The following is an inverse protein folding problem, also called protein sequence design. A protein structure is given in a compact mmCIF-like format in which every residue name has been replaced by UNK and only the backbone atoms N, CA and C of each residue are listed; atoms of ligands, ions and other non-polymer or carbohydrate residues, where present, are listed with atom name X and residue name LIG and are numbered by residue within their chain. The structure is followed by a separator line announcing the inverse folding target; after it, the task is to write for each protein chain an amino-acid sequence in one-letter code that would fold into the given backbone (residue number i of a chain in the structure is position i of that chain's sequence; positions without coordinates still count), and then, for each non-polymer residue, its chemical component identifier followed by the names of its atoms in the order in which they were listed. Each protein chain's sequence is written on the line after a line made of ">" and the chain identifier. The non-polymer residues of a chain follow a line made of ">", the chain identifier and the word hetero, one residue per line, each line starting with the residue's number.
data_IF_118679056117
#
_entry.id   IF_118679056117
#
_cell.length_a   1.000
_cell.length_b   1.000
_cell.length_c   1.000
_cell.angle_alpha   90.00
_cell.angle_beta   90.00
_cell.angle_gamma   90.00
#
_symmetry.space_group_name_H-M   'P 1'
#
loop_
_entity.id
_entity.type
_entity.pdbx_description
1 polymer ?
#
# COMPACT_ATOMS: atom_id res chain seq x y z
N UNK A 1 22.80 -10.11 6.51
CA UNK A 1 21.89 -10.93 6.01
C UNK A 1 20.60 -10.04 5.57
N UNK A 2 19.97 -10.54 4.87
CA UNK A 2 18.38 -9.75 4.35
C UNK A 2 17.81 -10.35 5.40
N UNK A 3 16.19 -9.11 5.19
CA UNK A 3 15.48 -9.02 6.24
C UNK A 3 14.17 -8.83 5.40
N UNK A 4 13.33 -10.11 5.36
CA UNK A 4 12.06 -9.26 5.24
C UNK A 4 11.19 -9.25 6.48
N UNK A 5 10.85 -8.10 6.64
CA UNK A 5 9.86 -7.69 7.51
C UNK A 5 8.62 -7.54 6.89
N UNK A 6 7.09 -7.83 7.47
CA UNK A 6 5.70 -7.78 7.22
C UNK A 6 5.21 -6.79 8.01
N UNK A 7 4.97 -5.39 7.58
CA UNK A 7 4.31 -4.63 8.24
C UNK A 7 2.51 -5.10 7.78
N UNK A 8 1.76 -4.81 9.01
CA UNK A 8 0.19 -4.98 8.68
C UNK A 8 -0.31 -3.78 7.76
N UNK A 9 -0.70 -4.57 6.30
CA UNK A 9 -1.53 -3.13 5.66
C UNK A 9 -3.00 -2.99 6.85
N UNK A 10 -3.13 -1.91 6.55
CA UNK A 10 -4.28 -1.34 7.70
C UNK A 10 -5.41 -2.28 8.15
N UNK A 11 -5.63 -2.20 9.44
CA UNK A 11 -6.78 -3.23 9.82
C UNK A 11 -7.78 -2.47 9.03
N UNK A 12 -7.93 -3.36 7.84
CA UNK A 12 -9.15 -3.63 7.18
C UNK A 12 -10.17 -4.67 8.07
N UNK A 13 -9.25 -5.23 8.87
CA UNK A 13 -9.84 -6.44 9.35
C UNK A 13 -10.95 -6.17 10.80
N UNK A 14 -11.06 -4.40 11.19
CA UNK A 14 -12.03 -4.22 12.19
C UNK A 14 -13.32 -4.11 11.65
N UNK A 15 -14.11 -5.38 11.19
CA UNK A 15 -15.62 -5.16 11.67
C UNK A 15 -16.29 -3.58 11.85
N UNK A 16 -16.73 -3.31 10.20
CA UNK A 16 -17.44 -1.37 10.51
C UNK A 16 -18.80 -1.52 10.25
N UNK A 17 -19.85 -0.96 11.25
CA UNK A 17 -20.73 -0.61 10.70
C UNK A 17 -20.81 0.61 9.68
N UNK A 18 -21.17 0.44 8.92
CA UNK A 18 -20.88 1.44 7.50
C UNK A 18 -23.04 1.64 7.33
N UNK A 19 -23.18 2.86 7.90
CA UNK A 19 -24.83 3.25 7.38
C UNK A 19 -25.45 1.94 7.93
N UNK A 20 -25.34 1.71 8.86
CA UNK A 20 -26.14 0.33 9.39
C UNK A 20 -25.75 -1.11 8.78
N UNK A 21 -24.86 -1.01 7.63
CA UNK A 21 -24.00 -2.21 6.97
C UNK A 21 -22.99 -2.95 7.87
N UNK A 22 -23.40 -4.14 8.47
CA UNK A 22 -22.39 -4.75 8.91
C UNK A 22 -21.57 -5.10 8.31
N UNK A 23 -20.05 -5.10 8.01
CA UNK A 23 -19.07 -5.29 6.61
C UNK A 23 -18.10 -6.13 7.98
N UNK A 24 -18.01 -7.37 7.52
CA UNK A 24 -16.99 -8.41 7.68
C UNK A 24 -15.90 -8.54 6.63
N UNK A 25 -14.63 -8.22 6.98
CA UNK A 25 -13.68 -8.13 5.91
C UNK A 25 -12.87 -9.79 5.36
N UNK A 26 -12.32 -9.89 4.10
CA UNK A 26 -11.83 -11.66 3.54
C UNK A 26 -10.92 -11.75 4.91
N UNK A 27 -10.88 -12.96 5.15
CA UNK A 27 -10.03 -13.45 6.02
C UNK A 27 -9.00 -14.44 5.41
N UNK A 28 -7.86 -14.56 5.85
CA UNK A 28 -6.87 -15.08 5.10
C UNK A 28 -7.12 -16.87 6.55
N UNK A 29 -7.56 -17.45 6.18
CA UNK A 29 -7.55 -18.80 7.09
C UNK A 29 -6.18 -19.78 7.02
N UNK A 30 -5.28 -19.75 6.11
CA UNK A 30 -4.19 -20.44 5.98
C UNK A 30 -4.23 -22.00 6.06
N UNK A 31 -5.33 -22.60 5.70
CA UNK A 31 -6.09 -24.08 5.91
C UNK A 31 -4.99 -24.22 4.26
N UNK A 32 -4.04 -24.43 3.83
CA UNK A 32 -3.87 -25.41 2.88
C UNK A 32 -3.44 -27.12 2.97
N UNK A 33 -5.01 -27.36 2.57
CA UNK A 33 -5.67 -28.64 3.01
C UNK A 33 -4.88 -29.62 2.50
N UNK A 34 -3.79 -29.41 1.31
CA UNK A 34 -2.98 -30.29 0.47
C UNK A 34 -1.60 -30.45 1.23
N UNK A 35 -0.98 -29.39 1.66
CA UNK A 35 0.17 -29.51 2.30
C UNK A 35 0.56 -29.72 3.89
N UNK A 36 -1.07 -29.66 4.34
CA UNK A 36 -0.58 -29.81 5.98
C UNK A 36 -0.18 -29.21 6.76
N UNK A 37 0.26 -27.87 6.19
CA UNK A 37 0.50 -26.96 7.24
C UNK A 37 -0.51 -25.58 7.36
N UNK A 38 -0.20 -25.23 8.53
CA UNK A 38 -1.17 -24.43 9.12
C UNK A 38 -0.83 -22.79 9.37
N UNK A 39 -0.78 -22.00 8.52
CA UNK A 39 -0.23 -20.78 8.94
C UNK A 39 -1.05 -19.52 9.62
N UNK A 40 -0.64 -19.21 10.76
CA UNK A 40 -1.28 -19.09 12.03
C UNK A 40 -1.75 -16.85 11.24
N UNK A 41 -1.40 -16.56 10.03
CA UNK A 41 -1.37 -15.26 9.53
C UNK A 41 -1.12 -15.19 8.22
N UNK A 42 -1.39 -14.64 6.78
CA UNK A 42 -0.74 -14.07 6.01
C UNK A 42 0.55 -13.88 5.89
N UNK A 43 0.69 -12.92 6.87
CA UNK A 43 2.10 -12.47 7.15
C UNK A 43 3.30 -13.61 7.78
N UNK A 44 2.84 -14.20 8.27
CA UNK A 44 3.56 -15.62 8.74
C UNK A 44 4.25 -16.56 7.19
N UNK A 45 3.01 -16.75 6.56
CA UNK A 45 2.74 -17.61 4.98
C UNK A 45 3.47 -16.57 4.25
N UNK A 46 3.65 -15.36 4.52
CA UNK A 46 4.83 -14.32 3.46
C UNK A 46 6.22 -14.29 3.75
N UNK A 47 6.57 -14.05 5.27
CA UNK A 47 7.75 -14.47 5.90
C UNK A 47 8.50 -15.29 5.77
N UNK A 48 7.60 -16.82 5.42
CA UNK A 48 8.41 -18.30 5.53
C UNK A 48 8.70 -17.87 3.29
N UNK A 49 7.79 -17.53 2.67
CA UNK A 49 7.93 -17.84 1.35
C UNK A 49 8.35 -16.76 0.85
N UNK A 50 8.12 -15.56 0.87
CA UNK A 50 8.61 -14.18 -0.13
C UNK A 50 9.89 -14.35 -0.21
N UNK A 51 11.26 -14.61 -0.86
CA UNK A 51 12.48 -14.45 -0.52
C UNK A 51 12.67 -13.15 -1.32
N UNK A 52 14.29 -12.68 -1.18
CA UNK A 52 14.73 -11.77 -1.58
C UNK A 52 15.40 -11.90 -3.07
N UNK A 53 14.36 -10.73 -4.26
CA UNK A 53 15.04 -11.01 -5.50
C UNK A 53 16.76 -11.31 -5.69
N UNK A 54 17.65 -11.64 -6.44
CA UNK A 54 18.93 -11.40 -6.39
C UNK A 54 19.22 -10.33 -7.23
N UNK A 55 18.56 -10.23 -8.52
CA UNK A 55 18.96 -8.56 -8.36
C UNK A 55 18.81 -7.38 -7.73
N UNK A 56 17.77 -7.28 -7.11
CA UNK A 56 17.42 -6.59 -5.83
C UNK A 56 18.40 -6.13 -4.66
N UNK A 57 18.58 -7.77 -4.37
CA UNK A 57 19.28 -8.17 -3.01
C UNK A 57 21.06 -7.94 -3.92
N UNK A 58 21.60 -7.87 -4.92
CA UNK A 58 22.89 -7.55 -5.29
C UNK A 58 23.02 -6.57 -5.60
N UNK A 59 21.88 -5.21 -6.14
CA UNK A 59 22.01 -3.89 -5.97
C UNK A 59 21.59 -3.07 -4.69
N UNK A 60 21.61 -3.69 -3.52
CA UNK A 60 21.23 -3.20 -2.03
C UNK A 60 20.04 -2.38 -2.42
N UNK A 61 19.10 -2.90 -3.08
CA UNK A 61 17.73 -2.32 -3.13
C UNK A 61 16.78 -2.94 -1.95
N UNK A 62 16.66 -1.62 -1.30
CA UNK A 62 15.71 -1.92 0.31
C UNK A 62 13.97 -0.95 -0.31
N UNK A 63 13.08 -1.03 0.64
CA UNK A 63 11.90 -0.52 0.69
C UNK A 63 10.75 -1.28 0.96
N UNK A 64 9.76 -0.90 1.49
CA UNK A 64 8.07 -1.48 1.32
C UNK A 64 7.41 -1.59 -0.21
N UNK A 65 7.41 -2.53 -0.77
CA UNK A 65 6.16 -2.78 -1.22
C UNK A 65 4.89 -3.21 -0.72
N UNK A 66 3.63 -2.56 -1.59
CA UNK A 66 2.46 -3.16 -0.99
C UNK A 66 1.60 -3.09 -2.14
N UNK A 67 0.86 -4.48 -2.31
CA UNK A 67 0.08 -5.25 -2.95
C UNK A 67 -1.26 -4.94 -2.80
N UNK A 68 -2.19 -4.42 -3.74
CA UNK A 68 -3.74 -4.69 -3.26
C UNK A 68 -4.07 -5.61 -4.25
N UNK A 69 -5.12 -6.44 -3.79
CA UNK A 69 -6.03 -7.75 -4.49
C UNK A 69 -7.19 -7.61 -4.24
N UNK A 70 -8.00 -8.37 -4.66
CA UNK A 70 -9.36 -8.60 -4.05
C UNK A 70 -9.51 -9.78 -3.99
N UNK A 71 -10.49 -10.21 -3.02
CA UNK A 71 -11.14 -11.44 -2.51
C UNK A 71 -12.38 -11.97 -2.58
N UNK A 72 -12.55 -12.59 -3.81
CA UNK A 72 -13.90 -12.92 -4.45
C UNK A 72 -15.19 -13.41 -3.85
N UNK A 73 -16.37 -13.36 -3.81
CA UNK A 73 -17.49 -13.92 -3.02
C UNK A 73 -16.95 -15.41 -2.90
N UNK A 74 -16.43 -16.49 -3.80
CA UNK A 74 -15.88 -17.67 -3.79
C UNK A 74 -14.57 -17.77 -3.25
N UNK A 75 -13.99 -16.81 -2.18
CA UNK A 75 -12.64 -17.19 -1.70
C UNK A 75 -11.75 -17.35 -3.22
N UNK A 76 -11.74 -17.25 -3.82
CA UNK A 76 -10.49 -16.83 -5.18
C UNK A 76 -9.81 -15.44 -5.19
N UNK A 77 -8.90 -15.42 -5.83
CA UNK A 77 -7.58 -14.15 -5.58
C UNK A 77 -7.85 -13.47 -7.37
N UNK A 78 -8.66 -12.44 -7.41
CA UNK A 78 -8.13 -11.43 -8.86
C UNK A 78 -7.57 -10.35 -8.74
N UNK A 79 -7.50 -9.17 -9.60
CA UNK A 79 -7.10 -8.10 -9.71
C UNK A 79 -5.83 -7.34 -8.74
N UNK A 80 -4.99 -8.39 -9.13
CA UNK A 80 -3.35 -7.69 -7.93
C UNK A 80 -2.99 -6.50 -8.88
N UNK A 81 -3.05 -5.29 -8.11
CA UNK A 81 -2.33 -4.35 -8.35
C UNK A 81 -1.26 -3.67 -7.39
N UNK A 82 -0.08 -3.29 -7.88
CA UNK A 82 1.00 -2.66 -6.90
C UNK A 82 0.39 -1.08 -6.39
N UNK A 83 0.34 -0.72 -5.37
CA UNK A 83 -0.12 0.10 -4.65
C UNK A 83 1.16 1.11 -4.47
N UNK A 84 2.07 0.50 -4.13
CA UNK A 84 3.44 1.04 -4.13
C UNK A 84 4.67 0.37 -4.15
N UNK A 85 5.54 0.42 -5.40
CA UNK A 85 6.16 -0.35 -5.73
C UNK A 85 7.97 0.32 -5.40
N UNK A 86 8.41 -0.65 -5.22
CA UNK A 86 10.85 -0.49 -4.94
C UNK A 86 11.03 -0.88 -6.35
N UNK A 87 10.80 -2.07 -6.65
CA UNK A 87 11.15 -2.44 -8.22
C UNK A 87 10.14 -3.70 -8.34
N UNK A 88 10.46 -3.53 -10.07
CA UNK A 88 9.43 -4.60 -10.60
C UNK A 88 9.49 -6.59 -10.06
N UNK A 89 11.07 -6.74 -10.25
CA UNK A 89 11.50 -8.02 -9.44
C UNK A 89 10.48 -7.88 -8.44
N UNK A 90 10.71 -7.36 -6.68
CA UNK A 90 10.54 -7.38 -5.57
C UNK A 90 8.92 -7.54 -5.78
N UNK A 91 8.36 -5.91 -6.73
CA UNK A 91 6.66 -6.61 -6.49
C UNK A 91 6.59 -7.81 -7.23
N UNK A 92 7.20 -8.38 -8.49
CA UNK A 92 6.75 -9.72 -8.79
C UNK A 92 6.34 -10.92 -7.69
N UNK A 93 7.74 -11.12 -7.06
CA UNK A 93 7.74 -12.01 -6.31
C UNK A 93 6.61 -11.48 -5.27
N UNK A 94 6.51 -10.92 -4.61
CA UNK A 94 5.21 -10.65 -3.67
C UNK A 94 3.82 -11.07 -4.49
N UNK A 95 3.40 -10.80 -5.53
CA UNK A 95 2.27 -10.99 -5.96
C UNK A 95 3.00 -12.58 -6.69
N UNK A 96 3.39 -13.26 -7.05
CA UNK A 96 3.79 -14.59 -7.12
C UNK A 96 3.49 -15.87 -6.01
N UNK A 97 4.04 -15.06 -4.50
CA UNK A 97 4.46 -15.36 -3.64
C UNK A 97 2.09 -15.66 -2.78
N UNK A 98 1.74 -14.27 -2.93
CA UNK A 98 0.69 -13.93 -2.97
C UNK A 98 -1.21 -15.16 -3.82
N UNK A 99 -0.26 -15.37 -4.91
CA UNK A 99 -1.12 -16.24 -5.83
C UNK A 99 -1.04 -17.85 -5.18
N UNK A 100 -0.06 -17.84 -4.50
CA UNK A 100 -0.23 -19.26 -3.87
C UNK A 100 -1.19 -19.31 -2.39
N UNK A 101 -1.34 -18.35 -2.13
CA UNK A 101 -2.98 -18.35 -1.52
C UNK A 101 -4.11 -18.61 -2.17
N UNK A 102 -3.91 -18.61 -3.05
CA UNK A 102 -5.43 -18.98 -3.58
C UNK A 102 -6.04 -20.20 -3.59
N UNK A 103 -7.73 -19.80 -2.83
CA UNK A 103 -8.07 -20.96 -2.12
C UNK A 103 -8.21 -20.77 0.12
N UNK A 104 -6.87 -20.31 -0.23
CA UNK A 104 -6.58 -19.86 1.39
C UNK A 104 -7.26 -18.74 2.01
N UNK A 105 -8.72 -18.23 1.49
CA UNK A 105 -9.33 -17.04 1.75
C UNK A 105 -10.86 -17.30 2.40
N UNK A 106 -11.45 -16.92 3.00
CA UNK A 106 -13.02 -16.60 3.28
C UNK A 106 -13.14 -15.47 2.54
N UNK A 107 -14.37 -15.30 1.76
CA UNK A 107 -14.36 -14.03 1.47
C UNK A 107 -14.83 -13.17 2.68
N UNK A 108 -14.83 -11.59 2.14
CA UNK A 108 -15.92 -10.68 2.61
C UNK A 108 -17.19 -11.19 2.32
N UNK A 109 -18.12 -10.19 4.03
CA UNK A 109 -19.12 -10.43 3.81
C UNK A 109 -20.09 -8.81 4.59
N UNK A 110 -20.69 -8.51 3.35
CA UNK A 110 -21.54 -7.93 3.86
C UNK A 110 -23.03 -8.11 4.27
N UNK A 111 -24.02 -7.97 5.80
CA UNK A 111 -25.09 -8.10 6.40
C UNK A 111 -25.02 -9.46 6.20
N UNK A 112 -24.00 -10.45 6.82
CA UNK A 112 -23.81 -12.17 5.95
C UNK A 112 -23.68 -12.55 4.95
N UNK A 113 -23.62 -11.94 3.75
CA UNK A 113 -23.63 -11.89 2.22
C UNK A 113 -22.53 -11.94 1.76
N UNK A 114 -21.94 -13.21 1.17
CA UNK A 114 -20.55 -12.83 0.84
C UNK A 114 -19.97 -11.72 -0.73
N UNK A 115 -19.39 -11.21 -0.77
CA UNK A 115 -19.21 -10.00 -1.50
C UNK A 115 -17.24 -9.94 -2.09
N UNK A 116 -17.17 -9.80 -3.15
CA UNK A 116 -15.65 -9.45 -3.24
C UNK A 116 -15.54 -8.29 -2.67
N UNK A 117 -14.07 -7.78 -2.18
CA UNK A 117 -13.95 -6.80 -1.17
C UNK A 117 -11.77 -7.04 -1.78
N UNK A 118 -11.82 -5.74 -1.24
CA UNK A 118 -10.30 -5.39 -1.96
C UNK A 118 -9.41 -5.88 -0.48
N UNK A 119 -8.37 -6.38 -0.40
CA UNK A 119 -6.92 -6.73 0.57
C UNK A 119 -5.78 -5.58 -0.16
N UNK A 120 -5.07 -5.42 1.12
CA UNK A 120 -3.71 -5.31 0.93
C UNK A 120 -3.02 -6.01 1.59
N UNK A 121 -1.40 -6.06 1.20
CA UNK A 121 -0.71 -6.69 2.20
C UNK A 121 0.78 -6.02 1.96
N UNK A 122 1.38 -5.17 2.81
CA UNK A 122 2.63 -4.52 2.60
C UNK A 122 4.11 -5.32 2.70
N UNK A 123 5.00 -5.74 2.34
CA UNK A 123 6.04 -6.38 2.51
C UNK A 123 6.95 -5.50 2.26
N UNK A 124 8.24 -5.46 3.74
CA UNK A 124 9.34 -4.63 3.42
C UNK A 124 10.88 -5.44 3.14
N UNK A 125 11.27 -5.28 2.39
CA UNK A 125 12.46 -5.41 1.78
C UNK A 125 13.90 -4.47 2.57
N UNK A 126 14.38 -5.12 3.14
CA UNK A 126 15.08 -4.39 4.48
C UNK A 126 16.61 -5.13 5.10
N UNK A 127 17.63 -4.39 4.49
CA UNK A 127 19.18 -5.04 5.13
C UNK A 127 18.99 -4.75 6.49
N UNK A 128 19.83 -5.89 7.27
CA UNK A 128 19.80 -6.14 8.84
C UNK A 128 19.98 -4.76 9.63
N UNK A 129 21.08 -3.82 9.05
CA UNK A 129 21.19 -2.69 9.72
C UNK A 129 20.70 -1.04 9.38
N UNK A 130 19.24 -1.53 8.32
CA UNK A 130 19.03 -0.28 7.50
C UNK A 130 17.88 -0.15 8.77
N UNK A 131 17.48 1.45 8.74
CA UNK A 131 16.13 1.90 9.18
C UNK A 131 15.26 2.63 8.40
N UNK A 132 14.29 2.03 7.69
CA UNK A 132 13.24 2.31 7.34
C UNK A 132 12.75 3.83 7.45
N UNK A 133 12.47 3.69 8.77
CA UNK A 133 11.85 5.25 9.52
C UNK A 133 12.87 6.68 9.43
N UNK A 134 14.27 6.12 10.36
CA UNK A 134 15.14 6.88 9.81
C UNK A 134 15.70 7.59 8.65
N UNK A 135 15.49 6.63 7.41
CA UNK A 135 16.37 7.09 6.40
C UNK A 135 14.79 7.92 5.48
N UNK A 136 13.75 7.49 5.74
CA UNK A 136 12.16 8.25 5.06
C UNK A 136 12.69 9.88 5.72
N UNK A 137 12.69 9.39 7.40
CA UNK A 137 12.73 11.45 7.99
C UNK A 137 14.02 12.16 7.64
N UNK A 138 15.35 11.22 6.75
CA UNK A 138 16.27 12.25 6.88
C UNK A 138 15.92 12.95 4.97
N UNK A 139 14.82 11.91 4.37
CA UNK A 139 14.34 11.98 3.10
C UNK A 139 13.46 13.29 2.98
N UNK A 140 12.25 12.94 4.01
CA UNK A 140 11.51 14.38 4.50
C UNK A 140 12.39 15.79 5.01
N UNK A 141 12.81 15.90 5.92
CA UNK A 141 13.79 16.77 6.13
C UNK A 141 14.59 17.54 4.79
N UNK A 142 15.17 16.43 4.04
CA UNK A 142 16.04 17.15 2.93
C UNK A 142 14.92 17.96 2.12
N UNK A 143 14.22 17.20 1.66
CA UNK A 143 12.61 17.98 0.78
C UNK A 143 12.14 18.91 1.40
N UNK A 144 11.75 19.02 2.04
CA UNK A 144 11.59 20.52 3.36
C UNK A 144 12.30 21.21 2.93
N UNK A 145 13.65 21.28 3.24
CA UNK A 145 14.98 22.36 2.96
C UNK A 145 14.79 22.27 1.26
N UNK A 146 14.56 22.01 0.50
CA UNK A 146 14.76 22.05 -1.00
C UNK A 146 12.70 22.94 -1.53
N UNK A 147 11.90 22.57 -0.27
CA UNK A 147 10.83 23.66 -0.79
C UNK A 147 11.25 24.81 0.00
N UNK A 148 11.69 24.93 0.90
CA UNK A 148 11.83 26.39 1.30
C UNK A 148 13.12 27.20 0.79
N UNK A 149 13.85 26.36 -0.15
CA UNK A 149 14.92 27.10 -1.31
C UNK A 149 13.55 27.88 -2.45
N UNK A 150 12.50 27.54 -2.76
CA UNK A 150 11.58 27.89 -3.98
C UNK A 150 12.13 26.25 -4.83
N UNK A 151 12.41 24.95 -4.72
CA UNK A 151 12.98 24.20 -5.42
C UNK A 151 11.81 22.76 -5.43
N UNK A 152 10.63 23.06 -5.60
CA UNK A 152 9.30 22.07 -5.28
C UNK A 152 9.79 20.84 -6.94
N UNK A 153 10.93 20.63 -7.77
CA UNK A 153 10.88 19.76 -8.58
C UNK A 153 12.11 19.33 -7.74
N UNK A 154 12.57 19.25 -6.87
CA UNK A 154 13.99 18.61 -6.36
C UNK A 154 13.54 18.05 -5.27
N UNK A 155 12.41 19.11 -4.41
CA UNK A 155 11.86 18.52 -3.33
C UNK A 155 11.24 17.02 -3.44
N UNK A 156 10.17 17.18 -4.82
CA UNK A 156 9.33 15.72 -5.00
C UNK A 156 10.31 14.51 -5.11
N UNK A 157 11.25 14.88 -6.23
CA UNK A 157 12.50 13.78 -6.31
C UNK A 157 13.04 13.08 -4.98
N UNK A 158 12.95 14.09 -4.19
CA UNK A 158 13.67 13.67 -2.82
C UNK A 158 12.16 12.73 -1.84
N UNK A 159 11.22 13.42 -2.37
CA UNK A 159 9.98 12.80 -1.93
C UNK A 159 9.57 11.05 -2.35
N UNK A 160 10.31 11.04 -3.26
CA UNK A 160 9.68 9.63 -4.55
C UNK A 160 10.52 8.93 -3.94
N UNK A 161 11.92 9.08 -3.01
CA UNK A 161 12.93 8.11 -2.20
C UNK A 161 12.43 7.85 -0.88
N UNK A 162 11.56 9.33 -0.46
CA UNK A 162 11.12 8.93 0.91
C UNK A 162 9.99 7.98 1.18
N UNK A 163 8.86 8.01 0.03
CA UNK A 163 7.89 6.87 0.59
C UNK A 163 8.15 5.96 0.20
N UNK A 164 9.30 4.89 -0.34
CA UNK A 164 9.72 4.38 -0.75
C UNK A 164 9.83 2.86 0.95
N UNK A 165 10.41 3.80 1.47
CA UNK A 165 10.76 3.43 2.96
C UNK A 165 9.55 3.59 3.75
N UNK A 166 8.79 4.42 3.61
CA UNK A 166 7.44 4.79 4.26
C UNK A 166 5.92 5.01 3.41
N UNK A 167 5.49 4.34 2.57
CA UNK A 167 4.51 4.58 1.50
C UNK A 167 3.16 4.65 2.31
N UNK A 168 2.98 4.83 3.92
CA UNK A 168 1.91 5.18 4.20
C UNK A 168 2.16 5.89 5.83
N UNK A 169 3.44 6.58 5.33
CA UNK A 169 3.45 7.96 6.18
C UNK A 169 2.88 8.82 5.86
N UNK A 170 1.97 9.47 6.44
CA UNK A 170 1.23 10.68 6.48
C UNK A 170 1.83 12.05 6.41
N UNK A 171 3.06 12.33 6.75
CA UNK A 171 4.01 13.53 6.41
C UNK A 171 3.91 13.88 5.08
N UNK A 172 4.64 12.33 4.54
CA UNK A 172 5.43 12.39 3.59
C UNK A 172 4.06 12.24 2.60
N UNK A 173 2.90 11.71 2.58
CA UNK A 173 2.44 11.29 1.41
C UNK A 173 1.64 13.06 1.23
N UNK A 174 1.04 13.78 2.29
CA UNK A 174 0.92 15.30 1.84
C UNK A 174 1.86 16.25 1.68
N UNK A 175 2.93 16.17 1.97
CA UNK A 175 4.26 16.64 1.67
C UNK A 175 4.26 16.56 0.28
N UNK A 176 4.50 15.48 -0.41
CA UNK A 176 4.31 15.06 -1.73
C UNK A 176 3.31 15.10 -2.49
N UNK A 177 1.87 15.31 -1.99
CA UNK A 177 0.48 15.54 -3.09
C UNK A 177 0.48 16.97 -3.13
N UNK A 178 1.10 17.89 -2.23
CA UNK A 178 1.24 19.43 -2.45
C UNK A 178 1.98 19.76 -3.00
N UNK A 179 3.56 18.99 -3.06
CA UNK A 179 4.51 19.45 -3.84
C UNK A 179 4.26 19.06 -5.53
N UNK A 180 3.42 17.89 -5.32
CA UNK A 180 2.49 17.35 -6.85
C UNK A 180 1.93 18.32 -7.42
N UNK A 181 0.94 18.88 -6.97
CA UNK A 181 0.63 20.28 -6.94
C UNK A 181 0.79 21.05 -7.54
N UNK A 182 1.74 21.48 -6.64
CA UNK A 182 2.75 22.75 -7.23
C UNK A 182 3.66 22.63 -8.30
N UNK A 183 3.71 21.41 -8.91
CA UNK A 183 4.64 21.03 -9.87
C UNK A 183 3.77 20.98 -11.16
N UNK A 184 2.66 21.00 -10.74
CA UNK A 184 1.45 20.56 -12.34
C UNK A 184 1.04 19.39 -12.76
N UNK A 185 1.58 18.30 -11.30
CA UNK A 185 0.90 16.95 -11.54
C UNK A 185 0.03 16.85 -10.45
N UNK A 186 -1.08 16.94 -10.76
CA UNK A 186 -2.60 16.63 -10.34
C UNK A 186 -2.97 15.41 -10.12
N UNK A 187 -2.77 14.34 -11.55
CA UNK A 187 -2.55 13.18 -11.27
C UNK A 187 -2.19 12.27 -9.56
N UNK A 188 -1.07 12.74 -9.87
CA UNK A 188 -0.66 12.17 -8.66
C UNK A 188 -0.60 12.93 -7.27
N UNK A 189 -0.83 14.04 -7.07
CA UNK A 189 -1.41 14.95 -6.01
C UNK A 189 -2.51 14.11 -5.44
N UNK A 190 -3.57 13.98 -6.80
CA UNK A 190 -5.18 13.20 -5.57
C UNK A 190 -4.43 11.88 -5.59
N UNK A 191 -3.69 10.88 -6.18
CA UNK A 191 -3.61 9.72 -5.83
C UNK A 191 -2.80 9.81 -4.23
N UNK A 192 -1.63 10.38 -3.72
CA UNK A 192 -1.48 10.37 -2.43
C UNK A 192 -2.36 11.07 -1.39
N UNK A 193 -3.82 12.23 -1.89
CA UNK A 193 -4.51 12.00 -0.92
C UNK A 193 -5.73 11.38 -1.12
N UNK A 194 -5.99 10.31 -2.25
CA UNK A 194 -6.76 9.27 -2.03
C UNK A 194 -5.94 8.09 -1.34
N UNK A 195 -4.74 8.32 -1.35
CA UNK A 195 -4.28 7.21 -0.14
C UNK A 195 -4.28 8.01 1.20
N UNK A 196 -3.77 9.26 1.61
CA UNK A 196 -4.27 9.64 2.76
C UNK A 196 -6.04 9.21 3.55
N UNK A 197 -6.86 9.53 2.45
CA UNK A 197 -8.31 9.00 2.60
C UNK A 197 -7.64 7.79 3.10
N UNK A 198 -8.05 6.82 2.48
CA UNK A 198 -7.82 5.42 2.38
C UNK A 198 -7.36 4.90 3.98
N UNK A 199 -5.93 5.81 4.16
CA UNK A 199 -5.65 5.88 5.98
C UNK A 199 -6.51 6.17 6.56
N UNK A 200 -7.62 6.91 6.30
CA UNK A 200 -8.20 7.28 7.53
C UNK A 200 -8.01 8.64 7.72
N UNK A 201 -7.79 9.74 7.21
CA UNK A 201 -7.18 11.06 6.85
C UNK A 201 -8.31 12.14 6.75
N UNK A 202 -8.90 13.05 7.53
CA UNK A 202 -9.96 13.80 6.95
C UNK A 202 -9.30 15.00 6.42
N UNK A 203 -7.82 14.79 6.37
CA UNK A 203 -6.96 16.03 5.28
C UNK A 203 -6.89 15.12 3.85
N UNK A 204 -6.84 14.43 3.85
CA UNK A 204 -7.26 13.64 2.41
C UNK A 204 -8.64 13.90 2.15
N UNK A 205 -9.61 13.74 2.43
CA UNK A 205 -11.21 13.86 1.98
C UNK A 205 -11.06 15.50 1.46
N UNK A 206 -10.44 16.43 2.23
CA UNK A 206 -10.53 17.92 2.22
C UNK A 206 -9.87 18.36 0.76
N UNK A 207 -8.56 17.81 0.43
CA UNK A 207 -7.94 18.33 -0.60
C UNK A 207 -8.74 17.88 -1.57
N UNK A 208 -8.95 16.92 -1.92
CA UNK A 208 -9.68 15.86 -3.23
C UNK A 208 -10.94 16.64 -3.23
N UNK A 209 -11.60 16.98 -2.66
CA UNK A 209 -12.98 17.41 -2.79
C UNK A 209 -12.90 19.29 -3.66
N UNK A 210 -11.86 19.51 -3.05
CA UNK A 210 -10.96 20.72 -3.56
C UNK A 210 -10.82 20.76 -4.74
N UNK A 211 -9.45 19.90 -5.16
CA UNK A 211 -8.55 19.60 -6.27
C UNK A 211 -8.98 18.70 -7.21
N UNK A 212 -9.80 17.59 -7.18
CA UNK A 212 -9.35 16.32 -7.60
C UNK A 212 -11.04 15.88 -8.58
N UNK A 213 -11.52 16.01 -7.09
CA UNK A 213 -13.52 15.84 -7.73
C UNK A 213 -14.14 17.04 -8.65
N UNK A 214 -13.86 16.38 -9.97
CA UNK A 214 -14.03 17.89 -11.25
C UNK A 214 -15.66 17.34 -10.91
N UNK A 215 -16.88 18.44 -10.09
CA UNK A 215 -18.25 18.42 -10.19
C UNK A 215 -18.63 17.93 -12.02
N UNK A 216 -19.45 17.32 -11.99
CA UNK A 216 -20.07 16.57 -13.34
C UNK A 216 -21.11 17.67 -13.62
N UNK A 217 -20.49 18.86 -13.57
CA UNK A 217 -21.44 19.92 -14.30
C UNK A 217 -21.50 20.17 -15.58
N UNK A 218 -20.42 19.85 -16.26
CA UNK A 218 -19.90 19.55 -17.72
C UNK A 218 -20.46 18.65 -18.41
N UNK A 219 -21.59 17.75 -18.51
CA UNK A 219 -22.16 17.41 -18.92
C UNK A 219 -24.12 17.90 -19.75
N UNK A 220 -24.10 19.04 -19.05
CA UNK A 220 -25.49 19.39 -19.98
C UNK A 220 -25.74 20.79 -20.25
N UNK A 221 -25.14 21.14 -21.51
CA UNK A 221 -24.61 22.55 -22.17
C UNK A 221 -25.31 22.15 -23.60
#
# INVERSE_FOLDING_TARGET
>A
MFVVFLSVAQDLTKTRMLGGVDVIPPVFTGIDIIKSNDFGSINDYLEERVQYPEESESRWIEGTTIVQFTVLANGELDDFRVVSSVTSDIDNEVIKVLKLTDGMWSPGKNNGTPVAMEREVSVTFQMENSDHVKLARKFYNRANKRLLKNKPLKALRILNHAIVYQPNDYSILFLRGRTQLIVGNMAGACQDWNRLKSLGSDLGDAYLEKHCEMDDYAVNK
#
